data_IF_121159444263
#
_entry.id   IF_121159444263
#
_cell.length_a   1.000
_cell.length_b   1.000
_cell.length_c   1.000
_cell.angle_alpha   90.00
_cell.angle_beta   90.00
_cell.angle_gamma   90.00
#
_symmetry.space_group_name_H-M   'P 1'
#
loop_
_entity.id
_entity.type
_entity.pdbx_description
1 polymer ?
#
# COMPACT_ATOMS: atom_id res chain seq x y z
N UNK A 1 -6.25 -10.34 12.32
CA UNK A 1 -5.50 -9.99 11.94
C UNK A 1 -5.04 -8.57 11.36
N UNK A 2 -3.65 -8.44 11.32
CA UNK A 2 -2.74 -7.36 11.22
C UNK A 2 -2.81 -7.26 9.60
N UNK A 3 -3.38 -6.75 9.07
CA UNK A 3 -2.96 -6.56 7.20
C UNK A 3 -2.04 -4.71 7.04
N UNK A 4 -1.51 -5.07 6.46
CA UNK A 4 -0.49 -3.73 5.68
C UNK A 4 -0.85 -3.74 4.23
N UNK A 5 -1.97 -2.96 3.66
CA UNK A 5 -1.95 -2.77 2.21
C UNK A 5 -0.96 -1.45 1.77
N UNK A 6 -0.51 -1.83 0.73
CA UNK A 6 0.16 -0.65 0.15
C UNK A 6 -0.21 -0.85 -1.10
N UNK A 7 -0.53 0.64 -1.46
CA UNK A 7 -1.58 1.17 -2.68
C UNK A 7 -1.20 2.32 -3.14
N UNK A 8 -1.11 2.66 -4.41
CA UNK A 8 -0.96 3.87 -5.32
C UNK A 8 -2.24 4.78 -5.22
N UNK A 9 -2.96 3.96 -5.71
CA UNK A 9 -4.42 3.80 -6.33
C UNK A 9 -5.76 3.78 -5.21
N UNK A 10 -6.89 3.79 -5.15
CA UNK A 10 -7.94 3.84 -4.41
C UNK A 10 -8.25 2.14 -4.58
N UNK A 11 -8.32 1.22 -3.30
CA UNK A 11 -8.80 -0.03 -3.41
C UNK A 11 -9.75 -0.36 -2.51
N UNK A 12 -10.30 -0.96 -3.04
CA UNK A 12 -12.02 -1.31 -2.55
C UNK A 12 -11.71 -2.69 -1.47
N UNK A 13 -12.79 -2.58 -0.56
CA UNK A 13 -12.64 -4.11 0.54
C UNK A 13 -12.58 -4.91 -0.51
N UNK A 14 -13.82 -5.02 -1.43
CA UNK A 14 -13.75 -6.06 -2.62
C UNK A 14 -12.08 -6.88 -3.20
N UNK A 15 -11.69 -5.60 -3.49
CA UNK A 15 -10.25 -6.36 -3.78
C UNK A 15 -9.68 -6.98 -2.74
N UNK A 16 -9.61 -6.37 -1.59
CA UNK A 16 -8.71 -7.25 -0.64
C UNK A 16 -9.19 -8.17 -0.13
N UNK A 17 -10.83 -8.56 -0.44
CA UNK A 17 -11.10 -10.07 0.01
C UNK A 17 -10.67 -10.86 -1.23
N UNK A 18 -10.83 -10.46 -2.02
CA UNK A 18 -10.41 -11.10 -3.36
C UNK A 18 -8.82 -11.45 -3.03
N UNK A 19 -8.12 -10.75 -2.75
CA UNK A 19 -6.74 -11.25 -2.35
C UNK A 19 -6.16 -12.20 -1.26
N UNK A 20 -7.58 -12.42 -0.29
CA UNK A 20 -7.82 -13.45 0.97
C UNK A 20 -8.64 -13.89 1.14
N UNK A 21 -8.88 -14.81 0.28
CA UNK A 21 -9.96 -15.62 0.64
C UNK A 21 -9.75 -16.75 1.53
N UNK A 22 -8.79 -17.17 2.47
CA UNK A 22 -8.49 -17.90 3.34
C UNK A 22 -8.93 -17.20 4.54
N UNK A 23 -8.69 -15.31 4.75
CA UNK A 23 -9.10 -14.99 5.95
C UNK A 23 -10.42 -13.62 5.63
N UNK A 24 -10.76 -13.58 6.73
CA UNK A 24 -12.00 -12.77 6.98
C UNK A 24 -11.64 -11.05 7.03
N UNK A 25 -11.87 -9.93 6.28
CA UNK A 25 -11.58 -9.08 6.29
C UNK A 25 -12.47 -8.24 7.63
N UNK A 26 -13.68 -8.74 7.83
CA UNK A 26 -13.95 -8.04 9.38
C UNK A 26 -13.56 -8.73 10.65
N UNK A 27 -13.45 -7.43 11.20
CA UNK A 27 -12.76 -7.14 12.83
C UNK A 27 -11.02 -7.42 12.63
N UNK A 28 -10.49 -7.59 11.17
CA UNK A 28 -9.23 -7.33 10.83
C UNK A 28 -8.83 -5.86 11.33
N UNK A 29 -7.37 -5.32 11.31
CA UNK A 29 -7.04 -4.35 11.49
C UNK A 29 -5.63 -4.33 10.32
N UNK A 30 -6.11 -2.89 9.62
CA UNK A 30 -5.63 -2.50 8.47
C UNK A 30 -4.86 -1.52 8.60
N UNK A 31 -3.64 -1.40 8.00
CA UNK A 31 -2.85 0.09 7.94
C UNK A 31 -2.72 -0.07 6.35
N UNK A 32 -3.25 1.12 5.95
CA UNK A 32 -3.42 0.95 4.35
C UNK A 32 -2.31 2.55 4.39
N UNK A 33 -1.18 2.37 3.36
CA UNK A 33 -0.01 3.05 3.34
C UNK A 33 -0.16 3.64 1.69
N UNK A 34 0.11 4.78 1.17
CA UNK A 34 0.32 5.15 -0.15
C UNK A 34 1.06 5.62 -0.26
N UNK A 35 2.39 5.01 -1.56
CA UNK A 35 3.20 5.96 -1.82
C UNK A 35 3.04 7.23 -2.44
N UNK A 36 3.99 8.25 -2.18
CA UNK A 36 3.41 9.63 -2.54
C UNK A 36 4.55 9.76 -3.71
N UNK A 37 4.21 8.70 -4.79
CA UNK A 37 4.80 8.90 -6.36
C UNK A 37 4.57 10.29 -7.39
N UNK A 38 5.85 10.90 -7.57
CA UNK A 38 5.76 11.95 -8.57
C UNK A 38 5.69 11.15 -9.70
N UNK A 39 5.00 11.08 -10.43
CA UNK A 39 4.72 10.49 -12.04
C UNK A 39 5.58 11.38 -12.96
N UNK A 40 5.59 12.79 -12.73
CA UNK A 40 6.22 14.06 -13.93
C UNK A 40 7.63 14.38 -13.81
N UNK A 41 8.72 14.47 -14.17
CA UNK A 41 9.53 15.28 -14.14
C UNK A 41 9.53 16.25 -14.10
N UNK A 42 8.53 17.03 -14.78
CA UNK A 42 7.94 18.57 -14.60
C UNK A 42 7.62 18.44 -12.78
N UNK A 43 6.50 17.91 -12.52
CA UNK A 43 6.14 18.17 -11.36
C UNK A 43 7.03 18.42 -9.93
N UNK A 44 8.44 17.61 -10.50
CA UNK A 44 9.23 17.65 -9.18
C UNK A 44 10.50 18.57 -9.45
N UNK A 45 10.81 19.48 -10.89
CA UNK A 45 11.45 20.47 -10.70
C UNK A 45 10.15 21.81 -10.16
N UNK A 46 9.16 22.25 -10.56
CA UNK A 46 8.50 22.86 -9.84
C UNK A 46 7.63 22.44 -8.28
N UNK A 47 8.63 21.57 -7.70
CA UNK A 47 7.83 21.45 -6.66
C UNK A 47 6.97 20.84 -5.84
N UNK A 48 6.44 20.05 -7.13
CA UNK A 48 4.86 19.60 -6.44
C UNK A 48 4.71 18.32 -5.80
N UNK A 49 5.71 18.22 -4.52
CA UNK A 49 5.54 17.34 -3.67
C UNK A 49 4.73 16.74 -3.33
N UNK A 50 3.65 18.45 -2.77
CA UNK A 50 2.64 18.62 -1.99
C UNK A 50 1.12 17.90 -2.67
N UNK A 51 1.31 18.45 -3.78
CA UNK A 51 0.21 17.52 -4.96
C UNK A 51 0.24 16.09 -4.39
N UNK A 52 1.68 15.78 -4.90
CA UNK A 52 1.82 13.82 -5.02
C UNK A 52 1.20 13.54 -3.65
N UNK A 53 1.60 14.14 -2.38
CA UNK A 53 1.51 13.51 -0.72
C UNK A 53 0.11 14.00 -0.73
N UNK A 54 -0.86 15.02 -1.30
CA UNK A 54 -2.45 15.01 -1.48
C UNK A 54 -2.99 13.90 -1.61
N UNK A 55 -2.64 13.53 -3.51
CA UNK A 55 -2.77 12.15 -3.69
C UNK A 55 -2.95 11.05 -2.88
N UNK A 56 -1.65 11.27 -2.91
CA UNK A 56 -1.31 9.80 -1.96
C UNK A 56 -2.34 9.68 -0.22
N UNK A 57 -2.35 10.64 0.15
CA UNK A 57 -3.58 11.00 1.23
C UNK A 57 -4.90 10.94 0.59
N UNK A 58 -5.34 10.85 -0.24
CA UNK A 58 -6.78 11.43 -0.49
C UNK A 58 -6.95 9.48 -1.02
N UNK A 59 -5.99 9.17 -1.93
CA UNK A 59 -5.98 7.57 -1.93
C UNK A 59 -6.11 6.72 -0.47
N UNK A 60 -5.46 7.09 0.34
CA UNK A 60 -5.28 5.61 1.51
C UNK A 60 -6.43 5.95 2.06
N UNK A 61 -7.05 7.59 2.18
CA UNK A 61 -8.17 7.67 3.06
C UNK A 61 -9.50 6.87 2.27
N UNK A 62 -9.54 6.98 1.34
CA UNK A 62 -10.69 6.34 -0.13
C UNK A 62 -10.54 5.01 0.38
N UNK A 63 -9.10 4.34 0.25
CA UNK A 63 -9.15 2.86 0.74
C UNK A 63 -9.66 2.41 2.41
N UNK A 64 -8.89 3.24 3.02
CA UNK A 64 -9.17 2.98 4.71
C UNK A 64 -10.93 3.12 4.44
N UNK A 65 -11.56 3.85 4.35
CA UNK A 65 -13.24 4.23 4.41
C UNK A 65 -13.87 3.06 3.88
N UNK A 66 -13.54 2.70 2.53
CA UNK A 66 -13.82 1.48 1.78
C UNK A 66 -14.30 0.28 2.83
N UNK A 67 -12.17 -0.01 3.46
CA UNK A 67 -12.71 -1.11 3.93
C UNK A 67 -13.43 -1.50 5.79
N UNK A 68 -13.10 0.21 6.11
CA UNK A 68 -14.25 0.24 7.53
C UNK A 68 -15.63 0.10 6.85
N UNK A 69 -16.00 0.10 6.08
CA UNK A 69 -17.76 -0.03 5.96
C UNK A 69 -17.51 -1.70 5.06
N UNK A 70 -16.20 -2.11 4.90
CA UNK A 70 -16.63 -3.64 4.58
C UNK A 70 -16.27 -4.46 6.33
N UNK A 71 -16.01 -3.70 7.41
CA UNK A 71 -15.91 -4.14 8.42
C UNK A 71 -14.56 -4.15 9.44
N UNK A 72 -13.97 -3.38 8.90
CA UNK A 72 -12.09 -3.80 9.20
C UNK A 72 -11.75 -2.27 9.93
N UNK A 73 -11.04 -2.17 10.72
CA UNK A 73 -10.51 -1.12 11.34
C UNK A 73 -9.60 -0.90 10.48
N UNK A 74 -9.67 0.28 9.74
CA UNK A 74 -8.45 0.41 9.01
C UNK A 74 -7.99 2.00 9.19
N UNK A 75 -6.66 2.21 8.91
CA UNK A 75 -6.49 3.44 9.06
C UNK A 75 -5.36 3.90 7.34
N UNK A 76 -5.33 5.33 7.44
CA UNK A 76 -4.84 5.53 5.97
C UNK A 76 -2.65 6.23 6.81
N UNK A 77 -2.57 6.32 5.85
CA UNK A 77 -0.97 6.76 6.43
C UNK A 77 -0.09 7.08 4.33
N UNK A 78 0.24 7.93 4.45
CA UNK A 78 0.81 8.39 3.27
C UNK A 78 2.25 8.13 3.52
N UNK A 79 2.57 7.69 2.48
CA UNK A 79 4.32 6.66 2.53
C UNK A 79 5.50 7.63 1.87
N UNK A 80 6.82 7.36 1.99
CA UNK A 80 7.77 7.81 1.24
C UNK A 80 7.64 7.55 -0.50
N UNK A 81 8.19 8.22 -1.20
CA UNK A 81 8.15 8.33 -3.09
C UNK A 81 8.50 6.46 -3.00
N UNK A 82 9.69 6.21 -2.95
CA UNK A 82 10.37 5.11 -2.77
C UNK A 82 9.21 4.07 -2.06
N UNK A 83 8.14 3.28 -2.96
CA UNK A 83 7.75 2.01 -2.52
C UNK A 83 8.64 1.41 -1.57
N UNK A 84 9.52 0.80 -1.64
CA UNK A 84 10.63 -0.16 -1.19
C UNK A 84 10.83 0.47 0.67
N UNK A 85 10.96 2.01 0.48
CA UNK A 85 11.12 2.97 1.35
C UNK A 85 9.35 3.13 2.54
N UNK A 86 8.58 3.24 1.71
CA UNK A 86 7.63 3.37 2.57
C UNK A 86 7.21 2.12 3.26
N UNK A 87 7.49 0.72 2.68
CA UNK A 87 6.78 -0.29 3.19
C UNK A 87 8.24 -0.78 4.27
N UNK A 88 9.15 -0.55 4.31
CA UNK A 88 10.55 -0.30 5.28
C UNK A 88 9.62 0.51 6.52
N UNK A 89 9.35 1.37 6.05
CA UNK A 89 8.93 2.37 7.29
C UNK A 89 7.62 1.86 8.37
N UNK A 90 6.80 1.33 7.22
CA UNK A 90 5.64 1.18 7.89
C UNK A 90 5.80 -0.40 8.53
N UNK A 91 6.62 -1.45 8.00
CA UNK A 91 6.87 -2.87 8.70
C UNK A 91 7.85 -2.34 10.05
N UNK A 92 8.28 -1.03 9.92
CA UNK A 92 9.44 -1.01 11.14
C UNK A 92 8.50 -0.56 12.51
N UNK A 93 7.20 -0.34 12.06
CA UNK A 93 6.60 0.23 13.31
C UNK A 93 4.76 -0.37 13.23
N UNK A 94 4.50 -1.34 12.49
CA UNK A 94 3.46 -1.69 12.34
C UNK A 94 3.90 -3.48 12.28
N UNK A 95 3.61 -4.14 13.25
CA UNK A 95 3.56 -5.69 13.15
C UNK A 95 2.65 -6.49 12.32
N UNK A 96 2.39 -6.48 11.03
CA UNK A 96 1.72 -7.28 10.38
C UNK A 96 1.68 -8.35 9.65
N UNK A 97 0.44 -9.26 9.89
CA UNK A 97 0.16 -10.19 9.96
C UNK A 97 0.44 -11.12 8.37
N UNK A 98 0.19 -10.09 7.31
CA UNK A 98 0.14 -10.38 6.31
C UNK A 98 0.48 -8.95 5.22
N UNK A 99 1.16 -9.07 4.37
CA UNK A 99 1.40 -7.30 3.20
C UNK A 99 0.16 -7.84 2.03
N UNK A 100 -0.32 -6.96 1.48
CA UNK A 100 -0.49 -6.95 0.21
C UNK A 100 -0.43 -5.86 -0.61
N UNK A 101 0.27 -5.79 -1.74
CA UNK A 101 0.94 -4.93 -2.63
C UNK A 101 -0.01 -4.89 -3.66
N UNK A 102 -0.56 -3.65 -4.23
CA UNK A 102 -1.32 -3.68 -4.93
C UNK A 102 -0.81 -2.54 -6.00
N UNK A 103 -0.10 -3.26 -7.29
CA UNK A 103 0.51 -2.58 -8.10
C UNK A 103 -0.38 -2.21 -9.36
N UNK A 104 0.32 -0.78 -10.26
CA UNK A 104 -0.55 -1.18 -11.08
C UNK A 104 0.35 -1.09 -12.14
N UNK A 105 -0.26 -2.26 -13.41
CA UNK A 105 0.44 -2.35 -14.42
C UNK A 105 1.68 -2.09 -14.97
N UNK A 106 1.79 -0.53 -15.26
CA UNK A 106 2.86 0.03 -15.68
C UNK A 106 4.02 0.26 -14.57
N UNK A 107 3.60 -0.21 -13.36
CA UNK A 107 4.88 0.26 -12.38
C UNK A 107 5.20 -1.25 -11.53
N UNK A 108 4.74 -2.62 -12.68
CA UNK A 108 5.10 -3.54 -12.23
C UNK A 108 6.43 -4.40 -12.33
N UNK A 109 6.86 -3.54 -13.75
CA UNK A 109 8.25 -4.42 -13.97
C UNK A 109 9.39 -3.10 -13.36
N UNK A 110 9.37 -2.54 -12.36
CA UNK A 110 9.86 -1.23 -11.22
C UNK A 110 9.86 -2.10 -10.04
N UNK A 111 8.90 -2.21 -9.58
CA UNK A 111 8.88 -3.53 -8.47
C UNK A 111 9.58 -5.03 -8.29
N UNK A 112 9.45 -5.53 -9.68
CA UNK A 112 10.17 -6.76 -10.54
C UNK A 112 11.59 -6.63 -9.99
N UNK A 113 12.29 -5.60 -10.63
CA UNK A 113 13.98 -4.92 -10.80
C UNK A 113 14.24 -4.91 -9.65
N UNK A 114 13.72 -3.99 -8.57
CA UNK A 114 14.04 -3.86 -7.22
C UNK A 114 14.04 -4.73 -6.56
N UNK A 115 13.33 -5.91 -7.12
CA UNK A 115 12.58 -6.86 -6.15
C UNK A 115 12.41 -6.70 -4.35
N UNK A 116 11.76 -5.39 -4.39
CA UNK A 116 10.76 -5.12 -3.68
C UNK A 116 9.95 -6.05 -2.45
N UNK A 117 9.00 -6.57 -3.13
CA UNK A 117 8.59 -7.68 -2.15
C UNK A 117 9.26 -8.66 -1.92
N UNK A 118 10.47 -9.30 -2.37
CA UNK A 118 11.03 -10.01 -2.14
C UNK A 118 12.17 -9.98 -0.81
N UNK A 119 12.27 -8.37 -0.72
CA UNK A 119 13.55 -7.42 0.26
C UNK A 119 12.36 -7.68 1.40
N UNK A 120 11.38 -7.40 0.99
CA UNK A 120 10.45 -6.79 2.17
C UNK A 120 10.33 -8.15 3.23
N UNK A 121 10.04 -9.28 2.13
CA UNK A 121 9.77 -10.59 3.25
C UNK A 121 10.83 -11.05 3.83
N UNK A 122 11.99 -11.11 3.30
CA UNK A 122 13.44 -11.52 3.90
C UNK A 122 13.76 -10.90 4.65
N UNK A 123 13.34 -9.12 4.68
CA UNK A 123 13.74 -9.16 5.89
C UNK A 123 12.96 -8.85 7.19
N UNK A 124 11.60 -8.56 7.07
CA UNK A 124 10.27 -8.43 8.05
C UNK A 124 10.18 -9.85 8.30
N UNK A 125 10.39 -11.16 7.49
CA UNK A 125 9.51 -12.26 7.49
C UNK A 125 8.34 -12.44 7.22
N UNK A 126 7.42 -11.74 7.02
CA UNK A 126 5.92 -11.48 6.90
C UNK A 126 5.61 -11.87 5.50
N UNK A 127 4.56 -12.83 5.15
CA UNK A 127 4.06 -12.83 3.64
C UNK A 127 3.86 -12.14 3.04
N UNK A 128 4.31 -11.84 1.62
CA UNK A 128 4.01 -10.41 0.56
C UNK A 128 3.38 -10.82 -0.28
N UNK A 129 1.87 -10.34 -0.67
CA UNK A 129 1.05 -10.88 -1.79
C UNK A 129 1.20 -9.91 -2.84
N UNK A 130 1.61 -9.88 -4.40
CA UNK A 130 1.44 -8.65 -4.98
C UNK A 130 0.29 -9.26 -5.67
N UNK A 131 -0.57 -8.48 -6.29
CA UNK A 131 -1.64 -8.07 -6.54
C UNK A 131 -1.76 -7.02 -8.04
N UNK A 132 -1.87 -7.60 -9.17
CA UNK A 132 -1.87 -6.49 -10.43
C UNK A 132 -3.10 -5.86 -10.76
N UNK A 133 -3.30 -4.64 -10.91
CA UNK A 133 -4.70 -3.73 -11.47
C UNK A 133 -4.35 -3.30 -12.53
#
# INVERSE_FOLDING_TARGET
>A
MKLLVLATDPVGADDVRSALPDADLEGSEVLVVSPAVNESPVAFWVSDSDEAIAEAQSAAEQTAVSLREGGARARAKTGESEPLVALQDALATYQADRVLVFVREEDGARYREDDVLGQAQRRFGVPVTEISR
#
